data_IF_799561528326
#
_entry.id   IF_799561528326
#
_cell.length_a   1.000
_cell.length_b   1.000
_cell.length_c   1.000
_cell.angle_alpha   90.00
_cell.angle_beta   90.00
_cell.angle_gamma   90.00
#
_symmetry.space_group_name_H-M   'P 1'
#
loop_
_entity.id
_entity.type
_entity.pdbx_description
1 polymer ?
#
# COMPACT_ATOMS: atom_id res chain seq x y z
N UNK A 1 63.42 -43.69 -9.24
CA UNK A 1 64.18 -42.62 -8.96
C UNK A 1 64.07 -41.31 -9.96
N UNK A 2 63.95 -40.10 -9.11
CA UNK A 2 63.12 -38.85 -9.79
C UNK A 2 62.00 -39.02 -9.82
N UNK A 3 61.45 -37.89 -9.69
CA UNK A 3 61.70 -36.52 -9.16
C UNK A 3 61.06 -36.04 -7.79
N UNK A 4 61.17 -35.32 -6.94
CA UNK A 4 60.10 -34.87 -5.63
C UNK A 4 60.43 -32.91 -6.25
N UNK A 5 59.56 -32.39 -5.77
CA UNK A 5 59.61 -31.32 -5.39
C UNK A 5 59.60 -29.86 -6.41
N UNK A 6 58.94 -29.12 -6.71
CA UNK A 6 58.26 -27.83 -7.01
C UNK A 6 57.13 -27.81 -7.56
N UNK A 7 55.63 -26.79 -6.95
CA UNK A 7 55.98 -25.55 -6.59
C UNK A 7 54.71 -25.22 -5.79
N UNK A 8 54.85 -24.77 -4.83
CA UNK A 8 54.29 -23.48 -3.99
C UNK A 8 53.15 -23.03 -5.09
N UNK A 9 52.10 -22.97 -4.02
CA UNK A 9 50.76 -22.10 -4.55
C UNK A 9 49.81 -22.26 -3.38
N UNK A 10 49.76 -21.53 -2.68
CA UNK A 10 49.22 -21.10 -1.37
C UNK A 10 47.94 -20.26 -2.05
N UNK A 11 46.96 -21.04 -1.90
CA UNK A 11 45.22 -20.39 -1.91
C UNK A 11 44.59 -21.23 -0.82
N UNK A 12 44.48 -20.60 0.45
CA UNK A 12 42.89 -21.18 1.04
C UNK A 12 42.16 -19.71 1.11
N UNK A 13 41.43 -19.62 -0.01
CA UNK A 13 39.77 -18.75 0.48
C UNK A 13 38.84 -19.15 -0.99
N UNK A 14 38.05 -19.99 -0.87
CA UNK A 14 36.43 -19.61 -0.97
C UNK A 14 35.58 -20.11 -0.71
N UNK A 15 35.41 -20.13 0.63
CA UNK A 15 33.37 -20.61 1.02
C UNK A 15 32.82 -20.86 0.27
N UNK A 16 31.67 -22.08 -0.12
CA UNK A 16 30.78 -22.33 -0.62
C UNK A 16 29.47 -21.40 -0.14
N UNK A 17 29.59 -19.58 -0.42
CA UNK A 17 28.29 -19.05 0.28
C UNK A 17 27.36 -19.05 -1.01
N UNK A 18 26.51 -20.60 -0.19
CA UNK A 18 24.88 -20.33 -0.85
C UNK A 18 24.25 -19.06 -0.16
N UNK A 19 23.67 -18.31 -0.86
CA UNK A 19 22.70 -17.23 -1.44
C UNK A 19 21.18 -17.89 -2.15
N UNK A 20 20.77 -17.84 -1.44
CA UNK A 20 19.42 -18.15 -1.80
C UNK A 20 19.06 -17.00 -2.75
N UNK A 21 18.04 -17.24 -4.09
CA UNK A 21 17.28 -16.17 -4.16
C UNK A 21 16.43 -15.34 -3.74
N UNK A 22 16.91 -14.20 -4.18
CA UNK A 22 15.85 -12.75 -3.69
C UNK A 22 15.47 -12.32 -4.98
N UNK A 23 13.82 -12.55 -5.12
CA UNK A 23 13.30 -12.07 -5.93
C UNK A 23 13.06 -10.84 -5.83
N UNK A 24 13.11 -9.61 -6.40
CA UNK A 24 12.67 -8.16 -6.14
C UNK A 24 11.35 -8.31 -5.15
N UNK A 25 11.48 -8.04 -4.10
CA UNK A 25 10.53 -8.38 -2.71
C UNK A 25 11.00 -7.53 -1.87
N UNK A 26 11.04 -6.11 -1.99
CA UNK A 26 10.82 -5.07 -1.13
C UNK A 26 10.38 -3.56 -2.04
N UNK A 27 9.13 -3.70 -2.32
CA UNK A 27 8.44 -2.75 -2.92
C UNK A 27 6.74 -3.07 -2.70
N UNK A 28 6.53 -4.45 -2.56
CA UNK A 28 5.28 -5.10 -2.80
C UNK A 28 4.07 -4.83 -1.68
N UNK A 29 4.76 -4.47 -0.01
CA UNK A 29 3.96 -4.85 0.94
C UNK A 29 2.96 -3.20 1.07
N UNK A 30 3.64 -2.46 0.99
CA UNK A 30 3.13 -1.33 1.25
C UNK A 30 1.79 -0.72 -0.36
N UNK A 31 2.24 -1.57 -1.55
CA UNK A 31 0.93 -1.75 -1.99
C UNK A 31 -0.04 -1.95 -2.07
N UNK A 32 -0.15 -3.15 -2.18
CA UNK A 32 -1.13 -4.42 -1.54
C UNK A 32 -1.60 -4.03 -0.20
N UNK A 33 -1.57 -3.71 1.06
CA UNK A 33 -2.38 -2.63 1.89
C UNK A 33 -3.03 -1.35 1.49
N UNK A 34 -2.14 -0.71 0.90
CA UNK A 34 -2.96 0.94 0.21
C UNK A 34 -4.03 0.02 -1.16
N UNK A 35 -4.01 -0.68 -1.84
CA UNK A 35 -4.91 -1.31 -2.51
C UNK A 35 -5.90 -1.91 -2.40
N UNK A 36 -5.92 -3.04 -0.99
CA UNK A 36 -7.01 -3.49 -0.24
C UNK A 36 -7.93 -2.18 0.23
N UNK A 37 -6.70 -1.27 0.63
CA UNK A 37 -7.75 -0.06 1.51
C UNK A 37 -8.38 1.08 0.42
N UNK A 38 -7.84 0.96 -1.22
CA UNK A 38 -8.76 1.46 -2.35
C UNK A 38 -9.87 1.08 -2.66
N UNK A 39 -9.58 -0.48 -2.25
CA UNK A 39 -10.73 -0.77 -2.73
C UNK A 39 -12.15 -1.03 -1.39
N UNK A 40 -11.34 -0.80 -0.05
CA UNK A 40 -12.76 -0.89 0.95
C UNK A 40 -13.18 0.67 0.40
N UNK A 41 -12.23 1.82 0.62
CA UNK A 41 -13.51 3.21 0.18
C UNK A 41 -14.45 3.04 -1.48
N UNK A 42 -13.58 2.26 -2.00
CA UNK A 42 -14.73 2.26 -3.01
C UNK A 42 -15.85 1.48 -2.99
N UNK A 43 -16.28 0.31 -1.84
CA UNK A 43 -17.24 -0.40 -1.55
C UNK A 43 -18.42 0.93 -0.40
N UNK A 44 -16.99 1.51 0.20
CA UNK A 44 -17.41 2.46 1.28
C UNK A 44 -18.40 3.83 0.36
N UNK A 45 -17.63 4.36 -0.57
CA UNK A 45 -18.73 5.14 -1.53
C UNK A 45 -19.92 4.35 -1.73
N UNK A 46 -19.46 3.22 -2.44
CA UNK A 46 -20.45 2.55 -3.56
C UNK A 46 -22.00 2.12 -2.56
N UNK A 47 -21.80 1.87 -1.19
CA UNK A 47 -22.57 1.39 -0.30
C UNK A 47 -23.25 2.04 0.55
N UNK A 48 -22.47 2.55 1.13
CA UNK A 48 -22.69 3.45 2.61
C UNK A 48 -22.90 5.13 2.73
N UNK A 49 -22.62 5.63 1.43
CA UNK A 49 -23.06 7.14 0.85
C UNK A 49 -23.92 7.09 0.72
N UNK A 50 -24.58 8.70 1.18
CA UNK A 50 -25.54 9.15 0.41
C UNK A 50 -24.98 9.49 -1.28
N UNK A 51 -25.86 9.86 -1.79
CA UNK A 51 -26.01 9.95 -3.23
C UNK A 51 -25.34 11.50 -3.54
N UNK A 52 -26.03 12.43 -2.48
CA UNK A 52 -25.31 13.71 -3.08
C UNK A 52 -23.67 13.79 -2.49
N UNK A 53 -23.68 12.93 -1.11
CA UNK A 53 -22.03 13.28 -0.76
C UNK A 53 -21.47 12.43 -2.06
N UNK A 54 -21.01 11.23 -2.82
CA UNK A 54 -20.85 10.76 -3.54
C UNK A 54 -20.65 11.48 -4.81
N UNK A 55 -21.98 12.35 -5.27
CA UNK A 55 -22.09 13.30 -6.50
C UNK A 55 -21.56 14.27 -6.20
N UNK A 56 -21.41 15.40 -4.61
CA UNK A 56 -20.13 16.40 -4.20
C UNK A 56 -18.99 15.67 -4.59
N UNK A 57 -18.72 14.24 -4.25
CA UNK A 57 -17.64 14.11 -4.29
C UNK A 57 -16.88 13.83 -5.94
N UNK A 58 -17.79 13.02 -6.94
CA UNK A 58 -17.93 13.28 -8.52
C UNK A 58 -17.41 14.16 -9.24
N UNK A 59 -17.88 15.40 -8.42
CA UNK A 59 -17.95 16.78 -8.85
C UNK A 59 -16.48 17.71 -8.54
N UNK A 60 -16.29 16.87 -7.30
CA UNK A 60 -14.81 17.60 -6.36
C UNK A 60 -13.47 17.59 -7.57
N UNK A 61 -12.82 18.12 -7.64
CA UNK A 61 -11.39 18.00 -8.30
C UNK A 61 -10.58 17.20 -7.77
N UNK A 62 -10.56 16.52 -6.51
CA UNK A 62 -10.22 15.66 -5.52
C UNK A 62 -10.59 14.05 -6.29
N UNK A 63 -12.25 14.29 -6.66
CA UNK A 63 -11.89 12.86 -7.88
C UNK A 63 -11.14 12.08 -8.90
N UNK A 64 -10.67 13.34 -9.56
CA UNK A 64 -9.41 13.01 -10.68
C UNK A 64 -8.04 12.57 -9.91
N UNK A 65 -7.71 12.84 -8.74
CA UNK A 65 -6.96 12.31 -7.53
C UNK A 65 -7.14 10.90 -7.31
N UNK A 66 -8.44 10.62 -7.02
CA UNK A 66 -9.07 8.94 -6.62
C UNK A 66 -8.48 8.39 -8.01
N UNK A 67 -9.17 9.17 -9.22
CA UNK A 67 -9.29 7.90 -10.32
C UNK A 67 -7.79 7.81 -10.56
N UNK A 68 -6.78 8.63 -10.64
CA UNK A 68 -5.35 8.34 -10.63
C UNK A 68 -4.82 7.20 -9.56
N UNK A 69 -4.95 7.32 -8.67
CA UNK A 69 -4.38 6.34 -7.06
C UNK A 69 -5.28 5.14 -6.94
N UNK A 70 -6.66 5.54 -7.71
CA UNK A 70 -7.18 4.22 -7.64
C UNK A 70 -6.86 3.12 -9.00
N UNK A 71 -6.32 3.80 -9.92
CA UNK A 71 -6.12 3.00 -11.32
C UNK A 71 -4.41 2.57 -11.34
N UNK A 72 -3.82 3.30 -10.36
CA UNK A 72 -2.34 3.00 -10.22
C UNK A 72 -1.95 2.93 -8.92
N UNK A 73 -2.50 2.22 -7.82
CA UNK A 73 -1.89 2.61 -6.17
C UNK A 73 -0.44 2.22 -6.31
N UNK A 74 0.04 1.21 -6.98
CA UNK A 74 1.84 1.17 -6.86
C UNK A 74 2.53 1.92 -7.51
N UNK A 75 2.23 2.94 -8.51
CA UNK A 75 2.79 4.67 -8.63
C UNK A 75 2.06 5.90 -8.29
N UNK A 76 1.25 5.67 -7.57
CA UNK A 76 1.01 6.52 -6.31
C UNK A 76 1.89 7.01 -5.12
N UNK A 77 2.69 8.34 -5.64
CA UNK A 77 3.27 8.86 -4.35
C UNK A 77 2.73 8.41 -2.94
N UNK A 78 3.78 8.71 -1.86
CA UNK A 78 2.95 8.67 -0.76
C UNK A 78 2.50 10.11 -0.42
N UNK A 79 2.99 11.23 -1.27
CA UNK A 79 1.82 12.69 -1.20
C UNK A 79 0.75 12.15 -1.57
N UNK A 80 0.60 11.43 -2.59
CA UNK A 80 -0.84 11.75 -3.48
C UNK A 80 -1.98 10.19 -2.38
N UNK A 81 -1.04 9.59 -2.07
CA UNK A 81 -1.72 8.45 -0.83
C UNK A 81 -2.38 9.13 0.44
N UNK A 82 -1.46 10.34 1.06
CA UNK A 82 -1.67 10.79 2.00
C UNK A 82 -3.36 12.10 1.63
N UNK A 83 -2.60 12.35 0.06
CA UNK A 83 -4.24 13.39 -0.06
C UNK A 83 -5.49 12.46 -0.44
N UNK A 84 -5.20 11.60 -0.66
CA UNK A 84 -6.75 10.41 -0.84
C UNK A 84 -6.44 10.15 0.35
N UNK A 85 -5.97 9.86 1.28
CA UNK A 85 -6.55 9.44 2.73
C UNK A 85 -7.12 10.85 3.35
N UNK A 86 -6.42 11.66 3.32
CA UNK A 86 -7.12 13.05 3.51
C UNK A 86 -8.93 13.70 2.90
N UNK A 87 -8.84 12.87 1.70
CA UNK A 87 -9.97 12.96 0.97
C UNK A 87 -10.83 12.07 1.33
N UNK A 88 -10.72 11.08 1.39
CA UNK A 88 -11.44 10.22 1.90
C UNK A 88 -11.62 10.13 3.57
N UNK A 89 -11.04 10.51 4.66
CA UNK A 89 -11.42 11.37 5.97
C UNK A 89 -12.76 12.07 5.64
N UNK A 90 -12.46 13.29 5.17
CA UNK A 90 -13.51 14.34 4.73
C UNK A 90 -14.64 13.49 4.52
N UNK A 91 -14.74 12.82 3.39
CA UNK A 91 -15.80 11.78 3.28
C UNK A 91 -16.75 11.04 3.94
N UNK A 92 -16.12 9.92 5.02
CA UNK A 92 -16.71 9.62 6.07
C UNK A 92 -16.98 10.37 6.98
N UNK A 93 -16.13 11.71 7.27
CA UNK A 93 -16.48 12.75 8.37
C UNK A 93 -18.29 13.19 8.08
N UNK A 94 -18.44 13.56 6.22
CA UNK A 94 -19.85 13.74 6.08
C UNK A 94 -20.91 12.68 6.35
N UNK A 95 -20.45 11.65 6.55
CA UNK A 95 -21.40 10.07 7.15
C UNK A 95 -22.22 10.50 7.92
N UNK A 96 -23.25 9.99 7.88
CA UNK A 96 -24.18 10.18 9.63
C UNK A 96 -23.43 9.31 10.31
N UNK A 97 -23.65 9.85 11.55
CA UNK A 97 -23.15 8.76 12.84
C UNK A 97 -23.14 7.36 12.83
N UNK A 98 -24.79 6.90 12.26
CA UNK A 98 -24.57 5.19 12.29
C UNK A 98 -23.77 4.57 11.39
N UNK A 99 -23.60 5.56 10.03
CA UNK A 99 -22.60 4.59 8.85
C UNK A 99 -21.34 4.71 9.67
N UNK A 100 -21.05 5.72 10.38
CA UNK A 100 -19.24 5.56 10.59
C UNK A 100 -19.16 4.87 11.91
N UNK A 101 -20.23 5.06 12.69
CA UNK A 101 -20.20 3.72 13.78
C UNK A 101 -20.18 2.38 12.96
N UNK A 102 -21.14 1.45 12.15
CA UNK A 102 -20.76 0.58 11.69
C UNK A 102 -19.22 0.60 10.92
N UNK A 103 -18.69 1.41 9.99
CA UNK A 103 -17.80 1.35 9.80
C UNK A 103 -16.59 1.11 11.09
N UNK A 104 -16.39 2.22 12.11
CA UNK A 104 -15.68 1.86 13.20
C UNK A 104 -15.71 0.61 13.78
N UNK A 105 -16.81 -0.32 13.67
CA UNK A 105 -17.49 -1.28 14.41
C UNK A 105 -16.80 -2.76 13.72
N UNK A 106 -16.83 -2.21 11.86
CA UNK A 106 -16.45 -3.72 11.22
C UNK A 106 -14.47 -3.38 11.41
N UNK A 107 -14.00 -4.79 10.41
CA UNK A 107 -12.79 -5.12 10.39
C UNK A 107 -12.33 -4.33 9.38
N UNK A 108 -13.23 -3.21 8.77
CA UNK A 108 -12.33 -2.72 7.71
C UNK A 108 -11.52 -1.55 7.99
N UNK A 109 -12.39 -0.82 9.41
CA UNK A 109 -11.76 0.28 9.96
C UNK A 109 -10.01 -0.77 10.33
N UNK A 110 -9.83 -1.44 10.75
CA UNK A 110 -8.30 -1.75 11.16
C UNK A 110 -7.78 -1.29 10.44
N UNK A 111 -7.82 -1.83 8.74
CA UNK A 111 -7.01 -1.47 7.68
C UNK A 111 -6.78 -0.22 7.08
N UNK A 112 -8.54 0.70 7.50
CA UNK A 112 -8.14 2.28 7.36
C UNK A 112 -7.58 3.05 8.44
N UNK A 113 -6.74 2.35 9.91
CA UNK A 113 -6.36 2.86 10.73
C UNK A 113 -4.81 2.88 10.42
N UNK A 114 -4.80 1.65 10.03
CA UNK A 114 -3.59 0.65 9.86
C UNK A 114 -2.90 2.00 9.10
N UNK A 115 -3.56 2.06 7.72
CA UNK A 115 -3.19 3.13 6.69
C UNK A 115 -2.87 4.14 7.25
N UNK A 116 -3.94 4.90 7.96
CA UNK A 116 -4.20 6.33 8.41
C UNK A 116 -2.84 6.64 9.28
N UNK A 117 -2.36 6.18 9.70
CA UNK A 117 -1.32 5.45 10.75
C UNK A 117 0.17 6.13 10.21
N UNK A 118 0.24 5.61 8.66
CA UNK A 118 1.71 5.37 7.95
C UNK A 118 1.08 7.20 7.32
N UNK A 119 -0.42 7.51 6.79
CA UNK A 119 -0.18 8.38 5.81
C UNK A 119 -0.59 9.56 6.41
N UNK A 120 -1.20 9.90 7.70
CA UNK A 120 -1.59 10.76 8.63
C UNK A 120 -0.42 12.23 9.33
#
# INVERSE_FOLDING_TARGET
MEERRSLRGVAPAAVPLATPVAPAAVAHEAGDEFQSFVNLVDNLLGTDLPEASVNAFLASPEFSLYQRVAQNTAAASTEDRAMFFAMVDTLLGDMPDTAINAFLASSDFALYSRIGAMYS
#
